data_IF_285718936842
#
_entry.id   IF_285718936842
#
_cell.length_a   1.000
_cell.length_b   1.000
_cell.length_c   1.000
_cell.angle_alpha   90.00
_cell.angle_beta   90.00
_cell.angle_gamma   90.00
#
_symmetry.space_group_name_H-M   'P 1'
#
loop_
_entity.id
_entity.type
_entity.pdbx_description
1 polymer ?
#
# COMPACT_ATOMS: atom_id res chain seq x y z
N UNK A 1 27.30 14.88 5.53
CA UNK A 1 26.07 14.80 4.99
C UNK A 1 25.15 14.06 6.16
N UNK A 2 24.72 14.49 6.65
CA UNK A 2 23.76 13.96 8.11
C UNK A 2 22.51 13.46 7.20
N UNK A 3 22.60 12.05 6.95
CA UNK A 3 21.19 11.78 6.38
C UNK A 3 19.93 12.56 6.96
N UNK A 4 18.87 12.73 6.15
CA UNK A 4 17.13 13.41 6.34
C UNK A 4 17.24 11.99 7.13
N UNK A 5 17.05 12.39 8.36
CA UNK A 5 16.16 11.18 9.20
C UNK A 5 14.69 11.73 9.51
N UNK A 6 13.85 10.77 8.70
CA UNK A 6 12.63 10.50 8.49
C UNK A 6 11.98 9.67 9.13
N UNK A 7 11.01 10.33 9.53
CA UNK A 7 10.00 9.27 9.79
C UNK A 7 9.26 8.34 9.57
N UNK A 8 9.65 7.07 10.38
CA UNK A 8 8.86 6.16 9.40
C UNK A 8 8.22 5.19 10.24
N UNK A 9 6.91 4.39 10.27
CA UNK A 9 5.75 3.65 11.10
C UNK A 9 5.45 2.67 10.17
N UNK A 10 5.19 1.39 10.21
CA UNK A 10 4.39 -0.08 9.39
C UNK A 10 3.12 -0.16 10.60
N UNK A 11 1.65 -0.03 9.66
CA UNK A 11 0.65 -0.26 10.79
C UNK A 11 0.08 -1.30 9.66
N UNK A 12 -0.63 -1.97 9.89
CA UNK A 12 -2.00 -3.54 9.55
C UNK A 12 -2.96 -3.12 9.58
N UNK A 13 -3.80 -3.40 8.69
CA UNK A 13 -5.01 -2.71 8.25
C UNK A 13 -5.82 -3.62 7.77
N UNK A 14 -6.82 -4.25 8.70
CA UNK A 14 -7.34 -5.49 8.56
C UNK A 14 -8.79 -5.71 8.20
N UNK A 15 -9.33 -6.76 6.95
CA UNK A 15 -10.79 -6.38 6.79
C UNK A 15 -11.01 -5.26 5.74
N UNK A 16 -9.87 -4.60 5.27
CA UNK A 16 -10.06 -3.71 3.92
C UNK A 16 -8.81 -4.63 2.65
N UNK A 17 -9.36 -4.22 1.91
CA UNK A 17 -8.30 -4.94 0.68
C UNK A 17 -7.43 -3.84 0.02
N UNK A 18 -6.38 -4.09 -0.73
CA UNK A 18 -5.44 -3.41 -0.77
C UNK A 18 -5.88 -1.78 -1.80
N UNK A 19 -7.19 -2.28 -2.63
CA UNK A 19 -7.40 -1.26 -3.51
C UNK A 19 -7.89 -0.04 -2.47
N UNK A 20 -8.54 -0.09 -1.77
CA UNK A 20 -8.86 0.99 -0.99
C UNK A 20 -8.11 1.63 -0.29
N UNK A 21 -7.35 0.98 -0.06
CA UNK A 21 -6.19 1.93 0.80
C UNK A 21 -5.51 3.00 0.02
N UNK A 22 -5.04 1.68 -1.25
CA UNK A 22 -4.54 2.88 -2.59
C UNK A 22 -5.17 3.84 -2.79
N UNK A 23 -6.42 3.92 -2.96
CA UNK A 23 -7.52 5.14 -3.16
C UNK A 23 -7.50 6.06 -2.04
N UNK A 24 -6.64 6.26 -0.82
CA UNK A 24 -7.07 6.91 0.30
C UNK A 24 -5.87 7.31 0.73
N UNK A 25 -4.78 6.68 -0.05
CA UNK A 25 -3.86 7.29 -0.49
C UNK A 25 -3.21 8.48 -1.67
N UNK A 26 -3.99 8.50 -2.59
CA UNK A 26 -4.92 9.13 -4.10
C UNK A 26 -5.42 10.41 -3.37
N UNK A 27 -6.81 10.07 -2.42
CA UNK A 27 -7.66 11.12 -1.79
C UNK A 27 -6.69 12.20 -1.51
N UNK A 28 -5.30 11.91 -0.45
CA UNK A 28 -4.86 12.89 0.56
C UNK A 28 -3.73 13.17 -0.25
N UNK A 29 -3.80 13.35 -1.82
CA UNK A 29 -3.00 14.11 -2.39
C UNK A 29 -1.86 12.89 -3.01
N UNK A 30 -1.77 11.63 -2.62
CA UNK A 30 -0.26 10.48 -3.00
C UNK A 30 -0.63 10.52 -4.34
N UNK A 31 0.52 10.25 -5.09
CA UNK A 31 0.59 9.69 -6.51
C UNK A 31 1.25 8.43 -6.59
N UNK A 32 0.91 7.37 -7.38
CA UNK A 32 1.36 6.29 -7.40
C UNK A 32 2.55 6.53 -8.34
N UNK A 33 4.17 5.70 -7.45
CA UNK A 33 4.39 5.91 -8.43
C UNK A 33 4.85 4.37 -9.21
N UNK A 34 4.81 4.97 -10.67
CA UNK A 34 4.88 3.23 -11.90
C UNK A 34 5.84 2.91 -11.58
N UNK A 35 6.15 1.82 -10.78
CA UNK A 35 7.64 1.17 -11.56
C UNK A 35 8.08 1.23 -12.61
N UNK A 36 9.18 2.00 -12.98
CA UNK A 36 9.82 1.89 -14.76
C UNK A 36 10.10 0.23 -14.80
N UNK A 37 9.48 -0.01 -15.43
CA UNK A 37 9.36 -1.50 -15.91
C UNK A 37 10.64 -1.96 -16.76
N UNK A 38 11.65 -2.43 -16.18
CA UNK A 38 13.31 -2.53 -16.25
C UNK A 38 12.84 -3.63 -17.57
N UNK A 39 12.86 -3.49 -18.80
CA UNK A 39 13.34 -4.26 -20.14
C UNK A 39 14.48 -5.12 -19.64
N UNK A 40 14.30 -6.21 -18.58
CA UNK A 40 15.05 -7.53 -19.17
C UNK A 40 14.48 -8.53 -19.96
N UNK A 41 15.11 -8.97 -20.98
CA UNK A 41 14.16 -9.89 -21.91
C UNK A 41 14.79 -10.78 -21.42
N UNK A 42 13.71 -12.51 -20.99
CA UNK A 42 14.25 -13.55 -21.13
C UNK A 42 12.68 -14.25 -21.58
N UNK A 43 13.00 -14.85 -22.58
CA UNK A 43 11.25 -15.89 -23.22
C UNK A 43 11.76 -16.90 -22.64
N UNK A 44 10.36 -17.40 -22.22
CA UNK A 44 9.77 -18.62 -22.27
C UNK A 44 8.53 -19.14 -22.32
N UNK A 45 7.79 -19.77 -22.76
CA UNK A 45 5.94 -19.77 -23.62
C UNK A 45 5.08 -20.30 -22.74
N UNK A 46 3.96 -19.60 -23.57
CA UNK A 46 2.99 -20.35 -23.47
C UNK A 46 1.93 -21.46 -22.26
N UNK A 47 1.33 -20.87 -21.45
CA UNK A 47 0.07 -21.98 -21.30
C UNK A 47 -0.92 -20.83 -20.66
N UNK A 48 -1.99 -20.91 -21.75
CA UNK A 48 -2.82 -20.00 -21.59
C UNK A 48 -4.42 -20.62 -20.62
N UNK A 49 -4.32 -19.37 -19.84
CA UNK A 49 -6.00 -19.56 -18.52
C UNK A 49 -6.46 -17.66 -18.98
N UNK A 50 -7.24 -17.41 -19.21
CA UNK A 50 -7.97 -16.40 -19.19
C UNK A 50 -8.35 -16.18 -18.13
N UNK A 51 -8.56 -14.49 -17.88
CA UNK A 51 -8.74 -13.71 -16.52
C UNK A 51 -7.05 -12.54 -16.27
N UNK A 52 -7.40 -11.78 -17.53
CA UNK A 52 -6.16 -10.94 -17.30
C UNK A 52 -6.59 -9.68 -16.36
N UNK A 53 -7.05 -9.67 -15.05
CA UNK A 53 -6.72 -8.59 -14.22
C UNK A 53 -5.36 -8.17 -14.28
N UNK A 54 -5.55 -7.18 -15.62
CA UNK A 54 -3.82 -6.03 -15.51
C UNK A 54 -2.98 -5.89 -14.02
N UNK A 55 -1.45 -6.53 -14.48
CA UNK A 55 -0.10 -6.30 -13.65
C UNK A 55 -0.43 -5.40 -12.29
N UNK A 56 -1.15 -5.41 -11.72
CA UNK A 56 -0.58 -4.26 -10.47
C UNK A 56 -0.98 -5.07 -9.27
N UNK A 57 -0.54 -6.49 -8.95
CA UNK A 57 -0.34 -6.72 -8.08
C UNK A 57 1.03 -7.05 -7.19
N UNK A 58 1.87 -6.24 -8.44
CA UNK A 58 3.27 -5.94 -7.91
C UNK A 58 3.51 -5.19 -6.32
N UNK A 59 3.64 -5.83 -5.51
CA UNK A 59 4.27 -4.40 -3.88
C UNK A 59 5.61 -4.87 -4.30
N UNK A 60 5.76 -3.73 -3.32
CA UNK A 60 5.36 -2.35 -3.17
C UNK A 60 4.66 -1.79 -3.60
N UNK A 61 3.47 -1.38 -3.65
CA UNK A 61 2.55 0.03 -4.07
C UNK A 61 2.95 0.81 -3.64
N UNK A 62 3.90 2.17 -4.54
CA UNK A 62 4.37 3.16 -3.27
C UNK A 62 3.87 4.49 -4.06
N UNK A 63 3.11 5.03 -3.02
CA UNK A 63 2.63 6.53 -3.00
C UNK A 63 3.27 7.97 -2.80
N UNK A 64 3.59 9.20 -3.34
CA UNK A 64 4.25 10.01 -3.24
C UNK A 64 3.67 11.32 -2.70
N UNK A 65 3.82 11.75 -2.01
CA UNK A 65 3.40 13.37 -2.00
C UNK A 65 4.23 14.67 -1.19
N UNK A 66 3.96 15.99 -1.56
CA UNK A 66 5.00 16.57 -0.72
C UNK A 66 5.13 16.46 0.95
N UNK A 67 6.11 16.17 1.74
CA UNK A 67 6.36 15.79 2.72
C UNK A 67 6.32 14.49 3.21
N UNK A 68 5.91 13.71 2.36
CA UNK A 68 5.21 11.75 2.88
C UNK A 68 5.71 10.96 1.69
N UNK A 69 5.02 10.02 2.23
CA UNK A 69 5.70 8.52 1.71
C UNK A 69 4.61 7.49 1.99
N UNK A 70 3.97 6.85 1.23
CA UNK A 70 2.98 6.08 1.83
C UNK A 70 3.29 4.60 0.95
N UNK A 71 3.43 3.30 1.75
CA UNK A 71 3.53 2.08 1.11
C UNK A 71 2.87 0.96 1.15
N UNK A 72 1.90 0.36 0.54
CA UNK A 72 1.50 -0.99 0.76
C UNK A 72 2.63 -1.92 0.00
N UNK A 73 3.53 -2.51 1.32
CA UNK A 73 3.85 -3.71 1.11
C UNK A 73 3.65 -5.21 1.10
N UNK A 74 2.54 -5.41 1.43
CA UNK A 74 1.83 -6.76 1.45
C UNK A 74 0.53 -6.98 1.55
N UNK A 75 -0.62 -7.87 0.71
CA UNK A 75 -1.71 -8.20 1.53
C UNK A 75 -1.42 -9.47 1.56
N UNK A 76 -2.72 -9.94 2.86
CA UNK A 76 -2.20 -11.48 2.64
C UNK A 76 -3.77 -11.85 3.48
N UNK A 77 -3.92 -13.08 3.49
CA UNK A 77 -5.56 -13.75 4.21
C UNK A 77 -5.19 -13.90 5.45
N UNK A 78 -5.84 -13.75 6.16
CA UNK A 78 -5.80 -14.20 7.63
C UNK A 78 -6.73 -14.97 8.28
N UNK A 79 -6.86 -16.08 8.48
CA UNK A 79 -8.12 -17.85 9.10
C UNK A 79 -7.91 -16.99 10.58
N UNK A 80 -8.79 -17.23 11.08
CA UNK A 80 -9.29 -17.66 12.29
C UNK A 80 -10.01 -18.50 12.77
N UNK A 81 -10.50 -19.15 11.48
CA UNK A 81 -11.55 -20.32 11.51
C UNK A 81 -11.30 -20.73 9.93
N UNK A 82 -11.83 -21.81 9.75
CA UNK A 82 -11.82 -22.53 8.21
C UNK A 82 -13.09 -21.69 7.76
N UNK A 83 -13.86 -21.01 7.82
CA UNK A 83 -14.69 -20.03 7.54
C UNK A 83 -14.79 -19.09 7.52
N UNK A 84 -13.57 -17.91 8.45
CA UNK A 84 -13.85 -16.62 8.87
C UNK A 84 -12.02 -16.35 8.51
N UNK A 85 -12.19 -15.70 7.38
CA UNK A 85 -11.31 -15.04 6.87
C UNK A 85 -11.14 -13.84 6.74
N UNK A 86 -10.24 -13.04 6.72
CA UNK A 86 -9.55 -11.76 6.60
C UNK A 86 -8.53 -11.16 5.74
N UNK A 87 -8.47 -10.13 5.19
CA UNK A 87 -7.42 -9.26 4.20
C UNK A 87 -6.82 -8.94 5.58
N UNK A 88 -5.09 -8.61 5.61
CA UNK A 88 -4.50 -8.28 6.22
C UNK A 88 -3.81 -7.29 5.31
N UNK A 89 -3.58 -5.93 5.66
CA UNK A 89 -2.82 -5.55 4.55
C UNK A 89 -1.45 -4.29 5.42
N UNK A 90 0.41 -4.73 5.14
CA UNK A 90 0.89 -3.99 5.76
C UNK A 90 1.00 -2.97 4.67
N UNK A 91 1.11 -2.12 6.01
CA UNK A 91 1.27 -0.35 4.89
C UNK A 91 2.26 0.17 6.12
N UNK A 92 3.59 0.59 5.83
CA UNK A 92 4.18 1.88 5.63
C UNK A 92 3.93 3.44 5.18
N UNK A 93 4.21 4.73 6.29
CA UNK A 93 3.97 5.48 6.60
C UNK A 93 5.27 6.37 6.76
N UNK A 94 5.85 7.33 5.68
CA UNK A 94 6.91 7.90 6.07
C UNK A 94 6.99 9.45 5.63
N UNK A 95 7.30 10.09 6.89
CA UNK A 95 7.54 11.69 6.84
C UNK A 95 8.60 12.55 6.94
N UNK A 96 8.59 13.63 6.53
CA UNK A 96 9.84 14.56 7.19
C UNK A 96 10.63 14.54 8.84
N UNK A 97 9.07 14.64 9.17
CA UNK A 97 8.92 14.79 10.67
C UNK A 97 7.86 13.48 11.71
N UNK A 98 7.94 14.01 12.78
CA UNK A 98 7.14 13.17 13.46
C UNK A 98 5.99 13.63 13.54
N UNK A 99 5.42 15.18 13.64
CA UNK A 99 4.15 15.45 13.68
C UNK A 99 3.57 15.12 12.15
N UNK A 100 3.85 15.11 11.20
CA UNK A 100 3.27 15.30 10.02
C UNK A 100 3.34 13.62 9.77
N UNK A 101 4.01 13.16 10.34
CA UNK A 101 3.39 11.14 10.53
C UNK A 101 2.64 11.28 10.98
N UNK A 102 2.48 11.29 11.91
CA UNK A 102 0.96 11.51 13.22
C UNK A 102 -0.48 11.64 12.36
N UNK A 103 -0.22 13.28 11.92
CA UNK A 103 -0.96 13.80 11.51
C UNK A 103 -1.84 12.72 9.80
N UNK A 104 -0.45 12.26 9.29
CA UNK A 104 -0.81 11.63 8.02
C UNK A 104 -1.58 10.54 8.36
N UNK A 105 -1.01 9.43 9.28
CA UNK A 105 -1.63 8.20 10.10
C UNK A 105 -3.21 8.38 10.75
N UNK A 106 -3.00 9.45 11.40
CA UNK A 106 -4.19 10.36 11.82
C UNK A 106 -5.48 10.97 10.57
N UNK A 107 -5.29 11.06 9.41
CA UNK A 107 -5.68 11.33 8.38
C UNK A 107 -6.19 10.25 7.33
N UNK A 108 -5.18 9.13 7.62
CA UNK A 108 -5.38 7.96 6.70
C UNK A 108 -6.28 6.84 7.41
N UNK A 109 -6.14 6.95 9.19
CA UNK A 109 -7.33 6.31 9.65
C UNK A 109 -8.25 6.88 9.87
N UNK A 110 -9.13 7.82 9.96
CA UNK A 110 -10.09 8.57 9.74
C UNK A 110 -10.97 8.06 8.63
N UNK A 111 -10.43 7.62 7.90
CA UNK A 111 -11.00 7.31 6.46
C UNK A 111 -11.08 5.91 6.42
N UNK A 112 -10.29 5.13 6.80
CA UNK A 112 -10.30 3.65 7.26
C UNK A 112 -11.40 2.98 8.01
N UNK A 113 -11.26 3.81 8.94
CA UNK A 113 -12.47 3.78 10.30
C UNK A 113 -13.87 3.61 9.89
N UNK A 114 -14.31 4.52 8.79
CA UNK A 114 -15.84 4.63 8.11
C UNK A 114 -16.19 2.63 7.56
N UNK A 115 -15.32 2.09 7.03
CA UNK A 115 -16.01 0.62 6.65
C UNK A 115 -16.05 -0.25 7.14
N UNK A 116 -16.45 -0.27 8.70
CA UNK A 116 -17.19 -1.10 9.66
C UNK A 116 -17.82 -0.52 10.58
N UNK A 117 -19.31 -0.11 9.73
CA UNK A 117 -20.33 0.44 10.58
C UNK A 117 -21.03 0.44 9.77
#
# INVERSE_FOLDING_TARGET
>A
MQGVKMASRDLEFRGINRRHLEMYFEELGGKRLAKESRRESEQVPASQTKDTDTDSDSFPSIFVAAGWEGQILSEQEISFTSIFKVNAVMVRFTADDEVGLEELIKKYRYKTTRVGG
#
